data_IF_351616285781
#
_entry.id   IF_351616285781
#
_cell.length_a   1.000
_cell.length_b   1.000
_cell.length_c   1.000
_cell.angle_alpha   90.00
_cell.angle_beta   90.00
_cell.angle_gamma   90.00
#
_symmetry.space_group_name_H-M   'P 1'
#
loop_
_entity.id
_entity.type
_entity.pdbx_description
1 polymer ?
#
# COMPACT_ATOMS: atom_id res chain seq x y z
N UNK A 1 -0.74 3.41 25.00
CA UNK A 1 0.60 3.50 24.84
C UNK A 1 1.14 4.17 23.21
N UNK A 2 2.11 4.88 23.66
CA UNK A 2 2.68 5.99 22.45
C UNK A 2 2.79 4.64 21.35
N UNK A 3 2.81 4.94 20.26
CA UNK A 3 3.08 4.60 19.40
C UNK A 3 4.09 4.94 18.31
N UNK A 4 5.29 3.62 18.13
CA UNK A 4 6.64 4.17 18.03
C UNK A 4 6.76 3.81 16.52
N UNK A 5 7.06 5.06 15.70
CA UNK A 5 7.45 5.03 14.50
C UNK A 5 8.53 5.50 14.10
N UNK A 6 9.50 5.09 13.98
CA UNK A 6 11.36 5.34 13.76
C UNK A 6 10.96 6.88 13.03
N UNK A 7 11.66 7.96 13.33
CA UNK A 7 11.79 9.28 12.96
C UNK A 7 11.91 9.17 11.59
N UNK A 8 13.08 8.26 11.10
CA UNK A 8 13.37 8.34 9.20
C UNK A 8 12.39 7.67 8.70
N UNK A 9 11.69 6.63 9.13
CA UNK A 9 10.43 6.07 8.58
C UNK A 9 9.20 7.46 8.30
N UNK A 10 8.91 8.06 9.25
CA UNK A 10 7.75 9.08 9.22
C UNK A 10 8.56 10.49 8.21
N UNK A 11 9.35 10.13 8.48
CA UNK A 11 10.38 11.64 6.80
C UNK A 11 10.17 11.15 5.77
N UNK A 12 10.78 9.96 5.84
CA UNK A 12 10.53 9.05 4.47
C UNK A 12 9.17 9.06 4.04
N UNK A 13 7.94 8.83 4.51
CA UNK A 13 6.63 9.05 3.78
C UNK A 13 6.40 10.27 3.39
N UNK A 14 6.54 10.98 4.11
CA UNK A 14 6.37 12.58 4.45
C UNK A 14 7.26 13.33 2.42
N UNK A 15 8.44 12.69 2.62
CA UNK A 15 9.05 12.80 1.54
C UNK A 15 8.69 12.18 0.29
N UNK A 16 8.28 10.93 0.41
CA UNK A 16 8.34 10.13 -0.79
C UNK A 16 6.26 10.90 -1.30
N UNK A 17 5.35 11.79 -0.38
CA UNK A 17 4.89 12.00 -0.76
C UNK A 17 5.01 13.35 -1.90
N UNK A 18 6.15 14.33 -1.36
CA UNK A 18 6.67 15.20 -1.94
C UNK A 18 7.55 14.94 -3.37
N UNK A 19 8.24 14.52 -3.16
CA UNK A 19 9.07 13.58 -3.59
C UNK A 19 8.64 13.19 -5.43
N UNK A 20 7.16 12.61 -5.09
CA UNK A 20 6.89 12.05 -6.45
C UNK A 20 6.80 10.15 -6.63
N UNK A 21 6.25 10.17 -6.07
CA UNK A 21 6.18 8.27 -6.57
C UNK A 21 5.80 8.28 -7.74
N UNK A 22 6.33 7.64 -8.84
CA UNK A 22 5.39 7.57 -10.31
C UNK A 22 4.49 6.42 -9.74
N UNK A 23 5.04 5.38 -9.31
CA UNK A 23 3.62 4.12 -9.16
C UNK A 23 2.91 4.38 -8.59
N UNK A 24 2.96 4.98 -7.07
CA UNK A 24 1.94 5.40 -6.77
C UNK A 24 0.71 6.17 -7.07
N UNK A 25 1.52 7.42 -7.54
CA UNK A 25 0.48 8.27 -8.69
C UNK A 25 -0.01 7.64 -9.61
N UNK A 26 0.80 6.59 -10.53
CA UNK A 26 -0.13 6.16 -11.27
C UNK A 26 -1.58 5.21 -11.00
N UNK A 27 -1.04 4.11 -9.74
CA UNK A 27 -2.29 3.68 -8.96
C UNK A 27 -3.48 4.63 -8.52
N UNK A 28 -2.69 5.99 -7.98
CA UNK A 28 -3.95 6.93 -7.56
C UNK A 28 -4.90 7.11 -8.44
N UNK A 29 -4.74 7.47 -9.76
CA UNK A 29 -5.12 7.80 -10.48
C UNK A 29 -6.31 7.57 -10.95
N UNK A 30 -6.38 5.92 -10.85
CA UNK A 30 -7.13 5.16 -10.59
C UNK A 30 -8.09 4.92 -9.72
N UNK A 31 -8.03 5.03 -8.24
CA UNK A 31 -8.63 4.76 -7.02
C UNK A 31 -9.19 6.00 -6.25
N UNK A 32 -8.76 7.41 -7.02
CA UNK A 32 -9.17 8.39 -5.94
C UNK A 32 -10.71 8.76 -6.56
N UNK A 33 -11.22 9.46 -5.41
CA UNK A 33 -12.46 10.26 -5.82
C UNK A 33 -13.08 9.50 -6.19
N UNK A 34 -13.59 8.34 -5.64
CA UNK A 34 -14.55 7.12 -6.19
C UNK A 34 -14.45 6.77 -7.36
N UNK A 35 -13.71 6.90 -8.01
CA UNK A 35 -13.41 6.23 -9.32
C UNK A 35 -13.01 4.46 -9.28
N UNK A 36 -13.02 3.98 -8.46
CA UNK A 36 -12.90 2.79 -8.39
C UNK A 36 -13.61 2.27 -7.69
N UNK A 37 -15.03 1.20 -8.18
CA UNK A 37 -16.20 1.01 -7.84
C UNK A 37 -16.80 1.84 -6.76
N UNK A 38 -16.68 3.02 -6.92
CA UNK A 38 -17.25 4.41 -6.21
C UNK A 38 -16.80 3.94 -4.43
N UNK A 39 -15.75 3.31 -4.20
CA UNK A 39 -14.96 3.52 -3.12
C UNK A 39 -13.94 4.67 -2.74
N UNK A 40 -14.03 4.50 -1.23
CA UNK A 40 -12.96 5.43 -0.81
C UNK A 40 -11.53 5.02 -0.64
N UNK A 41 -10.84 5.65 -1.22
CA UNK A 41 -9.12 4.95 -0.91
C UNK A 41 -8.53 6.26 -0.62
N UNK A 42 -7.29 5.81 -0.42
CA UNK A 42 -6.62 6.90 0.46
C UNK A 42 -5.21 6.50 0.77
N UNK A 43 -4.52 6.79 0.54
CA UNK A 43 -2.87 7.19 0.12
C UNK A 43 -2.13 7.59 1.72
N UNK A 44 -0.61 6.79 1.45
CA UNK A 44 0.22 6.73 3.13
C UNK A 44 -0.46 6.75 4.56
N UNK A 45 -1.25 5.65 4.28
CA UNK A 45 -2.00 5.72 5.55
C UNK A 45 -1.65 4.48 6.86
N UNK A 46 -2.05 5.20 7.98
CA UNK A 46 -1.31 4.71 8.95
C UNK A 46 -2.03 3.26 9.93
N UNK A 47 -1.20 2.07 10.06
CA UNK A 47 -1.93 1.41 10.63
C UNK A 47 -1.05 0.43 11.97
N UNK A 48 -1.35 1.37 12.91
CA UNK A 48 -0.65 0.97 14.27
C UNK A 48 0.49 2.03 13.83
N UNK A 49 2.04 1.22 13.95
CA UNK A 49 3.28 2.18 13.81
C UNK A 49 3.32 1.73 12.37
N UNK A 50 2.74 1.24 11.60
CA UNK A 50 3.55 0.86 10.04
C UNK A 50 2.33 1.71 9.47
N UNK A 51 3.03 2.38 8.05
CA UNK A 51 2.52 3.20 6.87
C UNK A 51 1.91 2.03 6.04
N UNK A 52 1.21 2.14 5.30
CA UNK A 52 0.46 1.44 3.81
C UNK A 52 0.35 2.27 2.70
N UNK A 53 0.86 1.86 1.83
CA UNK A 53 0.65 2.86 0.47
C UNK A 53 -0.83 3.46 0.35
N UNK A 54 -1.49 2.41 -0.02
CA UNK A 54 -2.89 3.18 0.16
C UNK A 54 -3.63 1.99 1.14
N UNK A 55 -5.12 2.38 1.24
CA UNK A 55 -6.40 1.52 2.10
C UNK A 55 -7.83 1.94 1.86
N UNK A 56 -8.32 0.64 1.93
CA UNK A 56 -9.75 1.35 1.28
C UNK A 56 -10.29 0.80 2.91
N UNK A 57 -11.19 1.46 3.67
CA UNK A 57 -11.00 0.59 5.30
C UNK A 57 -12.11 0.50 5.16
N UNK A 58 -13.09 0.83 4.22
CA UNK A 58 -14.49 0.06 4.13
C UNK A 58 -14.51 -1.43 3.89
N UNK A 59 -13.80 -1.74 3.23
CA UNK A 59 -13.46 -3.14 2.63
C UNK A 59 -12.35 -3.83 3.42
N UNK A 60 -12.01 -3.12 4.50
CA UNK A 60 -10.83 -3.50 5.25
C UNK A 60 -9.25 -4.36 3.89
N UNK A 61 -9.39 -3.70 3.45
CA UNK A 61 -7.97 -3.39 2.15
C UNK A 61 -7.05 -2.24 2.58
N UNK A 62 -5.46 -3.51 2.60
CA UNK A 62 -4.69 -2.29 2.35
C UNK A 62 -3.77 -2.67 0.90
N UNK A 63 -3.16 -1.97 0.26
CA UNK A 63 -2.16 -1.81 -0.59
C UNK A 63 -0.81 -1.33 -0.60
N UNK A 64 0.35 -2.24 -1.08
CA UNK A 64 1.53 -1.84 -1.00
C UNK A 64 1.68 -2.21 -2.52
N UNK A 65 3.12 -1.23 -3.14
CA UNK A 65 3.80 -1.15 -4.09
C UNK A 65 5.24 -1.77 -3.27
N UNK A 66 5.73 -2.59 -4.41
CA UNK A 66 7.21 -2.88 -4.14
C UNK A 66 7.88 -2.96 -5.04
N UNK A 67 9.46 -2.20 -5.33
CA UNK A 67 9.96 -1.82 -5.99
C UNK A 67 11.19 -3.06 -6.22
N UNK A 68 11.15 -4.12 -5.09
CA UNK A 68 12.54 -4.80 -5.73
C UNK A 68 12.21 -5.91 -6.26
N UNK A 69 11.94 -5.98 -7.37
CA UNK A 69 11.32 -7.73 -7.62
C UNK A 69 12.82 -8.39 -8.16
N UNK A 70 13.91 -8.26 -8.16
CA UNK A 70 15.05 -8.75 -7.77
C UNK A 70 15.06 -9.79 -6.92
N UNK A 71 14.54 -8.74 -5.61
CA UNK A 71 14.12 -9.78 -4.34
C UNK A 71 13.36 -9.94 -4.00
N UNK A 72 12.62 -10.78 -5.02
CA UNK A 72 11.20 -11.46 -4.78
C UNK A 72 11.31 -12.50 -3.36
N UNK A 73 12.18 -13.48 -3.26
CA UNK A 73 12.57 -14.14 -2.21
C UNK A 73 13.00 -13.63 -0.88
N UNK A 74 12.85 -11.99 -1.30
CA UNK A 74 14.04 -11.44 0.26
C UNK A 74 12.52 -10.93 0.90
N UNK A 75 12.05 -11.50 1.85
CA UNK A 75 10.95 -10.77 2.52
C UNK A 75 11.72 -10.99 4.06
N UNK A 76 11.89 -9.25 4.35
CA UNK A 76 12.59 -9.20 5.61
C UNK A 76 11.70 -9.59 7.03
N UNK A 77 12.32 -9.11 7.97
CA UNK A 77 11.22 -9.12 9.45
C UNK A 77 10.49 -8.00 9.66
N UNK A 78 11.28 -7.19 9.21
CA UNK A 78 9.89 -6.02 9.19
C UNK A 78 8.87 -6.24 8.46
N UNK A 79 8.89 -6.34 7.34
CA UNK A 79 7.50 -7.08 6.02
C UNK A 79 6.70 -7.77 7.00
N UNK A 80 7.28 -8.80 7.34
CA UNK A 80 6.72 -10.01 7.89
C UNK A 80 5.37 -9.78 9.24
N UNK A 81 6.30 -9.19 10.21
CA UNK A 81 5.68 -8.40 11.85
C UNK A 81 4.83 -7.27 10.39
N UNK A 82 4.75 -6.62 10.05
CA UNK A 82 3.71 -5.25 8.99
C UNK A 82 2.40 -6.00 8.62
N UNK A 83 2.78 -7.13 8.05
CA UNK A 83 1.35 -8.18 7.15
C UNK A 83 0.69 -8.51 8.16
N UNK A 84 1.57 -9.28 9.48
CA UNK A 84 1.17 -10.01 10.47
C UNK A 84 -0.04 -8.79 11.81
N UNK A 85 0.96 -7.67 11.91
CA UNK A 85 -0.25 -7.01 12.50
C UNK A 85 -1.65 -6.30 11.55
N UNK A 86 -1.19 -6.25 10.54
CA UNK A 86 -2.61 -5.92 10.09
C UNK A 86 -3.38 -6.59 9.97
N UNK A 87 -2.82 -8.08 9.42
CA UNK A 87 -3.76 -8.93 9.18
C UNK A 87 -4.42 -9.04 10.68
N UNK A 88 -3.92 -8.99 12.03
CA UNK A 88 -4.79 -9.45 13.07
C UNK A 88 -5.54 -8.33 13.59
N UNK A 89 -5.36 -7.15 12.73
CA UNK A 89 -6.64 -5.74 12.71
C UNK A 89 -7.93 -6.36 12.35
N UNK A 90 -7.71 -7.34 11.10
CA UNK A 90 -8.51 -7.79 10.10
C UNK A 90 -8.47 -7.49 8.76
N UNK A 91 -7.41 -6.76 7.98
CA UNK A 91 -6.91 -5.92 6.90
C UNK A 91 -6.70 -6.86 5.89
N UNK A 92 -6.83 -6.96 5.10
CA UNK A 92 -6.40 -7.76 4.15
C UNK A 92 -5.12 -6.82 3.25
N UNK A 93 -3.93 -7.56 2.86
CA UNK A 93 -3.05 -6.94 2.28
C UNK A 93 -2.85 -7.49 1.00
N UNK A 94 -2.48 -6.48 -0.01
CA UNK A 94 -2.45 -6.86 -1.44
C UNK A 94 -1.09 -6.00 -1.58
N UNK A 95 -0.23 -6.53 -1.92
CA UNK A 95 1.29 -6.22 -2.29
C UNK A 95 1.35 -6.21 -3.97
N UNK A 96 2.13 -5.23 -4.61
CA UNK A 96 2.33 -5.50 -6.41
C UNK A 96 3.33 -4.83 -6.48
N UNK A 97 4.36 -4.99 -7.57
CA UNK A 97 5.33 -4.98 -8.39
C UNK A 97 5.05 -3.44 -8.80
N UNK A 98 6.15 -2.41 -8.54
CA UNK A 98 6.22 -1.61 -9.12
C UNK A 98 6.23 -1.82 -10.57
N UNK A 99 6.35 -3.12 -11.03
CA UNK A 99 6.33 -3.39 -12.58
C UNK A 99 4.91 -3.41 -13.20
N UNK A 100 4.05 -3.93 -11.72
CA UNK A 100 3.32 -4.31 -12.07
C UNK A 100 1.99 -3.38 -12.68
N UNK A 101 2.55 -1.99 -12.02
CA UNK A 101 1.57 -0.88 -12.24
C UNK A 101 2.28 -0.44 -13.82
N UNK A 102 3.25 -0.51 -14.40
CA UNK A 102 4.01 -0.30 -15.05
C UNK A 102 3.04 -0.62 -16.37
N UNK A 103 3.41 -2.39 -16.23
CA UNK A 103 3.30 -2.98 -17.76
C UNK A 103 1.53 -3.85 -17.30
N UNK A 104 1.00 -4.00 -16.24
CA UNK A 104 -0.06 -4.89 -15.90
C UNK A 104 -1.10 -3.90 -14.93
N UNK A 105 -1.12 -2.78 -15.08
CA UNK A 105 -2.55 -2.06 -14.79
C UNK A 105 -3.96 -2.44 -14.67
N UNK A 106 -4.08 -2.92 -15.94
CA UNK A 106 -5.37 -4.08 -15.71
C UNK A 106 -5.50 -5.50 -14.92
N UNK A 107 -4.49 -5.27 -14.68
CA UNK A 107 -4.22 -7.36 -13.88
C UNK A 107 -4.97 -6.69 -12.51
N UNK A 108 -3.84 -5.60 -12.20
CA UNK A 108 -3.85 -4.79 -10.99
C UNK A 108 -5.07 -4.42 -10.14
N UNK A 109 -5.60 -3.46 -11.14
CA UNK A 109 -7.23 -3.35 -10.90
C UNK A 109 -7.95 -4.75 -10.81
N UNK A 110 -8.00 -5.31 -11.47
CA UNK A 110 -8.45 -6.55 -11.11
C UNK A 110 -8.41 -7.42 -10.35
N UNK A 111 -7.33 -7.57 -9.72
CA UNK A 111 -7.22 -8.50 -8.11
C UNK A 111 -7.51 -7.29 -7.68
N UNK A 112 -7.17 -6.16 -7.34
CA UNK A 112 -7.95 -5.34 -6.04
C UNK A 112 -9.82 -5.59 -6.43
N UNK A 113 -9.95 -5.56 -7.46
CA UNK A 113 -11.56 -5.77 -7.40
C UNK A 113 -12.28 -6.80 -7.20
N UNK A 114 -11.15 -8.14 -6.77
CA UNK A 114 -11.23 -9.32 -6.71
C UNK A 114 -11.96 -9.42 -5.18
N UNK A 115 -11.04 -8.47 -4.33
CA UNK A 115 -10.62 -8.21 -3.44
C UNK A 115 -11.55 -6.94 -2.23
N UNK A 116 -12.48 -6.71 -3.00
CA UNK A 116 -13.67 -5.79 -2.25
C UNK A 116 -14.71 -6.07 -2.34
#
# INVERSE_FOLDING_TARGET
>A
MKRIIPEPYLTNSRVLRKTHNPWETKLWQYLRAGRFCNLKFKRQVQIGQYIFDFSCRGKMLLIELDGSQHSELHINQYDILKQDFASKQGYKVLRFWNNDIDKNINGVLEIIKQNI
#
